data_IF_599914217762
#
_entry.id   IF_599914217762
#
_cell.length_a   1.000
_cell.length_b   1.000
_cell.length_c   1.000
_cell.angle_alpha   90.00
_cell.angle_beta   90.00
_cell.angle_gamma   90.00
#
_symmetry.space_group_name_H-M   'P 1'
#
loop_
_entity.id
_entity.type
_entity.pdbx_description
1 polymer ?
#
# COMPACT_ATOMS: atom_id res chain seq x y z
N UNK A 1 9.50 17.94 -2.33
CA UNK A 1 8.91 16.74 -2.36
C UNK A 1 8.89 16.44 -1.16
N UNK A 2 7.85 16.08 -0.52
CA UNK A 2 8.13 15.02 0.97
C UNK A 2 8.52 14.13 0.60
N UNK A 3 9.67 13.70 1.24
CA UNK A 3 10.38 12.56 1.27
C UNK A 3 9.34 11.47 1.57
N UNK A 4 9.42 10.40 0.87
CA UNK A 4 8.75 9.14 0.91
C UNK A 4 8.61 8.41 2.25
N UNK A 5 7.49 8.29 3.10
CA UNK A 5 7.74 7.35 4.20
C UNK A 5 8.39 5.78 3.76
N UNK A 6 9.65 6.04 4.48
CA UNK A 6 10.65 4.60 3.97
C UNK A 6 11.26 4.41 5.21
N UNK A 7 11.34 2.93 5.35
CA UNK A 7 12.56 2.32 6.75
C UNK A 7 13.07 1.43 5.69
N UNK A 8 14.49 1.28 5.85
CA UNK A 8 15.86 0.29 5.44
C UNK A 8 15.88 -0.86 6.54
N UNK A 9 16.02 -1.64 6.43
CA UNK A 9 16.80 -2.96 7.15
C UNK A 9 17.54 -3.64 6.40
N UNK A 10 18.68 -4.66 7.27
CA UNK A 10 19.68 -4.99 7.13
C UNK A 10 20.47 -4.50 7.48
N UNK A 11 22.08 -5.18 6.96
CA UNK A 11 23.02 -4.43 7.16
C UNK A 11 24.26 -4.49 5.92
N UNK A 12 23.86 -5.81 5.03
CA UNK A 12 24.30 -6.32 4.27
C UNK A 12 24.30 -5.08 3.01
N UNK A 13 25.11 -5.12 1.97
CA UNK A 13 25.05 -4.97 0.31
C UNK A 13 23.77 -5.07 -0.44
N UNK A 14 22.91 -4.18 -0.68
CA UNK A 14 22.20 -4.25 -2.07
C UNK A 14 22.45 -5.56 -2.94
N UNK A 15 23.91 -5.52 -3.24
CA UNK A 15 24.27 -6.09 -4.42
C UNK A 15 24.39 -7.25 -4.12
N UNK A 16 24.41 -7.56 -3.32
CA UNK A 16 24.37 -9.52 -2.78
C UNK A 16 23.29 -10.29 -3.72
N UNK A 17 22.10 -9.14 -3.19
CA UNK A 17 20.92 -9.87 -3.84
C UNK A 17 20.45 -9.77 -5.48
N UNK A 18 21.10 -10.53 -6.44
CA UNK A 18 21.16 -10.03 -7.68
C UNK A 18 19.92 -11.27 -8.59
N UNK A 19 19.04 -10.14 -9.88
CA UNK A 19 18.55 -10.97 -11.08
C UNK A 19 19.54 -11.62 -11.94
N UNK A 20 19.53 -12.77 -12.36
CA UNK A 20 20.47 -13.64 -12.80
C UNK A 20 19.64 -13.37 -14.39
N UNK A 21 18.38 -13.69 -14.77
CA UNK A 21 17.96 -14.19 -15.73
C UNK A 21 16.24 -13.15 -15.34
N UNK A 22 15.19 -12.80 -16.46
CA UNK A 22 13.44 -12.30 -15.99
C UNK A 22 13.56 -12.96 -14.67
N UNK A 23 13.56 -14.39 -14.45
CA UNK A 23 12.67 -14.92 -13.70
C UNK A 23 13.80 -15.75 -12.56
N UNK A 24 14.84 -15.89 -12.35
CA UNK A 24 15.87 -15.88 -11.64
C UNK A 24 16.63 -15.19 -10.50
N UNK A 25 16.27 -15.28 -8.89
CA UNK A 25 17.00 -14.22 -8.29
C UNK A 25 18.36 -15.38 -7.61
N UNK A 26 19.26 -14.75 -7.21
CA UNK A 26 20.30 -15.43 -6.73
C UNK A 26 20.93 -14.32 -5.56
N UNK A 27 21.42 -15.33 -4.63
CA UNK A 27 21.78 -14.12 -3.66
C UNK A 27 23.31 -14.79 -3.25
N UNK A 28 23.95 -13.62 -3.96
CA UNK A 28 26.00 -14.17 -4.15
C UNK A 28 26.46 -14.74 -2.51
N UNK A 29 27.16 -15.65 -2.66
CA UNK A 29 27.47 -16.37 -1.66
C UNK A 29 29.01 -17.07 -1.95
N UNK A 30 30.20 -17.47 -1.20
CA UNK A 30 31.29 -18.16 -1.37
C UNK A 30 31.13 -19.41 -1.67
N UNK A 31 29.26 -19.93 -1.73
CA UNK A 31 28.86 -21.21 -1.74
C UNK A 31 28.08 -21.11 -2.99
N UNK A 32 27.90 -22.82 -3.44
CA UNK A 32 26.36 -22.65 -4.29
C UNK A 32 25.76 -23.01 -3.62
N UNK A 33 24.57 -22.32 -4.36
CA UNK A 33 22.78 -22.57 -3.31
C UNK A 33 22.19 -23.83 -3.58
N UNK A 34 22.28 -24.05 -2.31
CA UNK A 34 21.39 -25.47 -1.79
C UNK A 34 19.75 -25.97 -1.42
N UNK A 35 19.30 -24.86 -1.68
CA UNK A 35 17.89 -24.57 -1.70
C UNK A 35 17.59 -24.17 -3.09
N UNK A 36 16.01 -23.66 -3.84
CA UNK A 36 15.97 -23.24 -5.02
C UNK A 36 14.00 -23.17 -4.15
N UNK A 37 13.67 -21.75 -4.13
CA UNK A 37 12.37 -21.40 -3.43
C UNK A 37 11.69 -20.67 -4.98
N UNK A 38 10.17 -21.30 -5.02
CA UNK A 38 9.93 -21.15 -6.43
C UNK A 38 8.41 -20.56 -6.08
N UNK A 39 8.05 -19.63 -6.26
CA UNK A 39 6.74 -18.29 -5.82
C UNK A 39 6.06 -17.91 -7.38
N UNK A 40 5.28 -18.66 -7.66
CA UNK A 40 4.92 -18.46 -8.87
C UNK A 40 5.73 -18.66 -9.80
N UNK A 41 5.68 -17.89 -10.99
CA UNK A 41 6.83 -18.27 -12.19
C UNK A 41 7.87 -17.79 -11.68
N UNK A 42 8.42 -17.37 -10.62
CA UNK A 42 10.24 -16.64 -9.58
C UNK A 42 10.21 -17.35 -9.44
N UNK A 43 11.76 -18.10 -9.33
CA UNK A 43 12.38 -18.84 -9.03
C UNK A 43 13.75 -18.07 -8.10
N UNK A 44 14.01 -18.38 -6.73
CA UNK A 44 15.23 -18.38 -5.88
C UNK A 44 15.93 -18.59 -5.55
N UNK A 45 17.47 -18.68 -5.93
CA UNK A 45 18.92 -19.60 -5.92
C UNK A 45 19.49 -19.29 -4.34
N UNK A 46 18.82 -20.17 -3.27
CA UNK A 46 19.21 -19.55 -2.22
C UNK A 46 19.93 -20.39 -1.27
N UNK A 47 20.18 -20.28 -0.11
CA UNK A 47 20.75 -21.45 1.23
C UNK A 47 20.29 -21.57 1.95
N UNK A 48 19.89 -22.62 2.81
CA UNK A 48 18.98 -23.52 3.68
C UNK A 48 19.47 -22.87 4.89
N UNK A 49 20.55 -22.47 5.59
CA UNK A 49 20.33 -21.95 6.96
C UNK A 49 20.07 -20.23 7.06
N UNK A 50 20.14 -19.27 6.21
CA UNK A 50 19.26 -18.17 6.02
C UNK A 50 17.82 -18.32 6.81
N UNK A 51 17.64 -19.45 5.43
CA UNK A 51 16.05 -19.02 5.62
C UNK A 51 15.44 -20.09 6.93
N UNK A 52 16.07 -20.83 7.51
CA UNK A 52 15.68 -22.12 8.38
C UNK A 52 15.59 -21.60 9.68
N UNK A 53 16.79 -20.62 9.54
CA UNK A 53 16.90 -19.85 10.73
C UNK A 53 15.98 -18.73 11.53
N UNK A 54 15.23 -18.15 10.06
CA UNK A 54 14.30 -17.18 10.16
C UNK A 54 12.60 -17.28 9.61
N UNK A 55 12.79 -18.39 9.43
CA UNK A 55 10.99 -18.85 9.06
C UNK A 55 10.89 -20.37 9.02
N UNK A 56 10.02 -20.59 10.34
CA UNK A 56 9.21 -21.69 10.79
C UNK A 56 8.99 -22.75 9.64
N UNK A 57 8.23 -21.79 8.75
CA UNK A 57 7.03 -22.62 7.68
C UNK A 57 8.90 -23.15 6.94
N UNK A 58 9.18 -22.17 6.35
CA UNK A 58 10.48 -22.44 5.65
C UNK A 58 11.28 -23.78 6.28
N UNK A 59 11.29 -23.58 7.39
CA UNK A 59 12.44 -24.54 8.10
C UNK A 59 11.67 -26.24 8.09
N UNK A 60 10.26 -26.02 7.65
CA UNK A 60 9.05 -27.48 7.45
C UNK A 60 9.41 -27.82 6.18
N UNK A 61 9.04 -26.75 5.53
CA UNK A 61 9.08 -27.17 3.85
C UNK A 61 10.15 -27.55 2.92
N UNK A 62 11.34 -27.37 3.61
CA UNK A 62 12.76 -27.59 3.55
C UNK A 62 13.33 -28.84 3.75
N UNK A 63 12.75 -29.46 5.08
CA UNK A 63 12.66 -30.90 5.45
C UNK A 63 11.87 -31.60 4.75
N UNK A 64 11.24 -31.35 4.58
CA UNK A 64 9.67 -32.28 4.01
C UNK A 64 10.50 -32.59 2.92
N UNK A 65 10.99 -31.65 1.96
CA UNK A 65 11.63 -31.87 0.54
C UNK A 65 12.79 -32.68 0.27
N UNK A 66 13.57 -32.20 1.49
CA UNK A 66 14.94 -33.07 1.85
C UNK A 66 14.51 -34.67 2.11
N UNK A 67 13.48 -34.82 3.12
CA UNK A 67 13.03 -36.44 3.20
C UNK A 67 12.13 -37.35 2.00
N UNK A 68 11.63 -36.65 0.96
CA UNK A 68 11.11 -36.74 0.26
C UNK A 68 12.41 -37.84 -0.99
N UNK A 69 13.11 -36.64 -1.00
CA UNK A 69 14.36 -37.09 -2.38
C UNK A 69 15.31 -38.51 -1.78
N UNK A 70 15.14 -39.45 -0.81
CA UNK A 70 15.24 -40.80 -1.42
C UNK A 70 16.66 -40.72 -2.17
N UNK A 71 17.98 -40.28 -1.72
CA UNK A 71 19.39 -41.47 -2.69
C UNK A 71 19.75 -41.28 -4.15
N UNK A 72 18.79 -40.59 -4.81
CA UNK A 72 18.83 -40.91 -6.13
C UNK A 72 19.97 -39.36 -6.98
N UNK A 73 19.86 -37.84 -6.54
CA UNK A 73 20.35 -36.76 -7.62
C UNK A 73 21.36 -35.83 -6.57
N UNK A 74 22.92 -36.63 -7.43
CA UNK A 74 24.05 -35.98 -7.19
C UNK A 74 24.22 -34.91 -6.91
N UNK A 75 23.99 -33.54 -5.45
CA UNK A 75 24.21 -32.36 -5.83
C UNK A 75 23.30 -31.31 -6.43
N UNK A 76 22.20 -32.30 -6.48
CA UNK A 76 20.59 -31.38 -7.01
C UNK A 76 20.61 -30.23 -5.99
N UNK A 77 19.97 -28.75 -5.99
CA UNK A 77 19.34 -28.18 -4.65
C UNK A 77 18.00 -28.31 -4.43
N UNK A 78 17.96 -28.39 -3.52
CA UNK A 78 16.26 -29.00 -2.75
C UNK A 78 15.39 -27.42 -3.18
N UNK A 79 14.01 -28.17 -3.86
CA UNK A 79 13.24 -27.54 -3.94
C UNK A 79 12.50 -27.24 -3.28
N UNK A 80 11.64 -25.93 -3.06
CA UNK A 80 10.67 -25.65 -2.39
C UNK A 80 9.09 -24.76 -3.07
N UNK A 81 8.25 -25.11 -3.20
CA UNK A 81 7.46 -24.02 -3.63
C UNK A 81 6.32 -23.99 -2.60
N UNK A 82 5.77 -22.08 -2.88
CA UNK A 82 5.74 -21.30 -1.99
C UNK A 82 4.61 -20.91 -2.59
N UNK A 83 3.20 -21.89 -3.14
CA UNK A 83 2.07 -21.61 -4.02
C UNK A 83 0.99 -20.20 -2.52
N UNK A 84 0.63 -19.66 -3.27
CA UNK A 84 -0.32 -18.88 -2.97
C UNK A 84 0.20 -17.51 -1.43
N UNK A 85 1.51 -17.58 -2.20
CA UNK A 85 2.41 -16.46 -0.64
C UNK A 85 1.58 -15.06 -0.83
N UNK A 86 1.10 -14.60 0.13
CA UNK A 86 0.60 -13.01 0.25
C UNK A 86 1.88 -12.31 -0.30
N UNK A 87 1.35 -11.32 -1.33
CA UNK A 87 2.14 -10.50 -2.10
C UNK A 87 3.23 -11.20 -3.27
N UNK A 88 3.20 -12.35 -3.65
CA UNK A 88 3.83 -13.48 -4.49
C UNK A 88 5.76 -13.10 -4.22
N UNK A 89 6.31 -13.27 -5.53
CA UNK A 89 7.97 -12.64 -5.60
C UNK A 89 8.37 -11.60 -4.70
N UNK A 90 7.03 -10.72 -5.26
CA UNK A 90 7.85 -9.43 -4.75
C UNK A 90 8.04 -9.23 -3.21
N UNK A 91 7.23 -9.89 -2.14
CA UNK A 91 6.71 -9.48 -0.67
C UNK A 91 7.97 -10.94 -0.67
N UNK A 92 8.22 -12.19 -1.24
CA UNK A 92 9.08 -13.03 -0.97
C UNK A 92 10.62 -12.47 -1.13
N UNK A 93 11.01 -11.86 -2.09
CA UNK A 93 11.92 -11.13 -2.16
C UNK A 93 12.99 -10.08 -0.76
N UNK A 94 11.98 -9.55 -0.38
CA UNK A 94 12.11 -8.90 0.76
C UNK A 94 11.96 -9.88 2.19
N UNK A 95 11.12 -10.58 2.23
CA UNK A 95 11.56 -11.70 2.62
C UNK A 95 13.07 -12.17 2.72
N UNK A 96 13.37 -12.90 1.66
CA UNK A 96 14.44 -12.94 1.59
C UNK A 96 15.81 -12.68 1.81
N UNK A 97 16.10 -11.14 1.47
CA UNK A 97 16.62 -9.90 1.77
C UNK A 97 16.86 -10.12 3.23
N UNK A 98 15.50 -10.04 3.84
CA UNK A 98 16.19 -10.01 5.79
C UNK A 98 16.07 -11.05 6.14
N UNK A 99 16.25 -12.35 5.61
CA UNK A 99 16.60 -13.58 6.01
C UNK A 99 18.70 -13.64 5.87
N UNK A 100 18.90 -13.02 4.73
CA UNK A 100 19.90 -13.08 4.58
C UNK A 100 21.01 -11.62 4.98
N UNK A 101 20.45 -10.83 6.04
CA UNK A 101 20.08 -9.39 6.29
C UNK A 101 21.04 -8.34 5.55
N UNK A 102 20.62 -8.59 3.90
CA UNK A 102 20.34 -7.95 2.89
C UNK A 102 19.82 -6.06 3.29
N UNK A 103 20.22 -5.11 2.60
CA UNK A 103 20.01 -3.86 2.77
C UNK A 103 18.45 -3.95 1.83
N UNK A 104 17.06 -3.61 2.38
CA UNK A 104 16.06 -3.68 1.64
C UNK A 104 15.09 -1.93 2.50
N UNK A 105 14.15 -1.86 1.59
CA UNK A 105 13.33 -0.44 1.68
C UNK A 105 11.68 -1.28 1.93
N UNK A 106 11.71 -1.10 3.54
CA UNK A 106 9.90 -1.30 3.53
C UNK A 106 9.36 0.35 3.67
N UNK A 107 8.37 0.42 2.37
CA UNK A 107 7.50 1.55 2.27
C UNK A 107 5.93 1.15 1.98
N UNK A 108 5.30 1.99 2.24
CA UNK A 108 3.71 2.01 2.02
C UNK A 108 2.79 1.08 1.22
N UNK A 109 3.89 1.19 -0.10
CA UNK A 109 3.08 0.14 -1.05
C UNK A 109 3.49 -1.54 -0.77
N UNK A 110 4.82 -1.78 0.26
CA UNK A 110 5.20 -3.08 0.39
C UNK A 110 4.82 -3.25 1.17
N UNK A 111 4.35 -2.49 2.62
CA UNK A 111 4.53 -3.03 4.35
C UNK A 111 3.45 -3.66 4.29
N UNK A 112 2.38 -3.78 3.42
CA UNK A 112 1.14 -4.90 3.83
C UNK A 112 1.65 -6.55 3.48
N UNK A 113 1.47 -6.35 1.94
CA UNK A 113 2.42 -7.30 1.73
C UNK A 113 3.27 -8.49 2.38
N UNK A 114 4.25 -7.77 2.63
CA UNK A 114 5.06 -8.02 3.44
C UNK A 114 5.10 -8.71 4.45
N UNK A 115 4.06 -7.56 5.50
CA UNK A 115 3.34 -7.88 6.69
C UNK A 115 3.04 -9.50 6.56
N UNK A 116 1.88 -9.51 5.24
CA UNK A 116 1.26 -10.76 5.59
C UNK A 116 1.92 -12.30 5.07
N UNK A 117 2.78 -12.05 4.44
CA UNK A 117 3.66 -12.84 3.62
C UNK A 117 4.58 -12.90 4.86
N UNK A 118 5.26 -12.47 5.81
CA UNK A 118 5.87 -12.68 7.11
C UNK A 118 4.91 -13.44 8.17
N UNK A 119 3.42 -13.79 8.62
CA UNK A 119 2.44 -13.88 8.62
C UNK A 119 2.30 -15.63 8.37
N UNK A 120 1.99 -15.52 6.80
CA UNK A 120 1.95 -16.86 6.42
C UNK A 120 3.49 -17.84 6.51
N UNK A 121 4.42 -16.79 6.49
CA UNK A 121 5.97 -17.90 6.48
C UNK A 121 6.03 -18.22 7.98
N UNK A 122 5.58 -17.85 9.12
CA UNK A 122 6.20 -17.82 10.26
C UNK A 122 6.70 -17.18 11.31
N UNK A 123 7.51 -16.14 10.56
CA UNK A 123 8.59 -14.92 10.39
C UNK A 123 8.11 -14.71 12.37
N UNK A 124 7.95 -15.41 13.54
CA UNK A 124 7.86 -14.81 14.49
C UNK A 124 9.07 -14.64 15.45
N UNK A 125 8.91 -13.90 16.69
CA UNK A 125 10.30 -13.81 17.30
C UNK A 125 10.68 -11.94 17.76
N UNK A 126 11.06 -12.29 18.91
CA UNK A 126 12.29 -10.70 18.93
C UNK A 126 12.42 -9.82 17.71
N UNK A 127 12.68 -9.25 17.66
CA UNK A 127 13.04 -8.15 16.14
C UNK A 127 13.09 -9.28 14.42
N UNK A 128 11.96 -9.55 14.15
CA UNK A 128 11.71 -10.75 13.44
C UNK A 128 11.03 -9.73 12.25
N UNK A 129 10.89 -9.93 11.21
CA UNK A 129 10.18 -9.19 9.98
C UNK A 129 8.57 -8.74 9.93
N UNK A 130 7.82 -9.50 11.18
CA UNK A 130 6.49 -9.18 11.23
C UNK A 130 6.30 -8.06 12.19
N UNK A 131 7.35 -7.97 13.17
CA UNK A 131 7.38 -7.04 13.87
C UNK A 131 8.54 -5.76 13.42
N UNK A 132 8.97 -5.75 12.98
CA UNK A 132 9.57 -4.74 11.64
C UNK A 132 8.79 -3.93 11.18
N UNK A 133 7.41 -4.93 10.19
CA UNK A 133 6.90 -4.48 9.17
C UNK A 133 5.85 -3.63 10.07
N UNK A 134 5.21 -4.38 10.90
CA UNK A 134 4.21 -3.26 12.21
C UNK A 134 4.67 -2.39 12.79
N UNK A 135 5.58 -2.08 13.13
CA UNK A 135 6.06 -1.30 13.99
C UNK A 135 6.56 -0.20 12.77
N UNK A 136 6.78 -0.09 11.58
CA UNK A 136 7.00 0.79 10.72
C UNK A 136 5.45 0.79 10.31
N UNK A 137 4.61 0.15 10.11
CA UNK A 137 3.03 0.60 9.90
C UNK A 137 2.02 1.54 10.87
N UNK A 138 2.88 1.02 12.22
CA UNK A 138 2.18 1.72 13.15
C UNK A 138 2.53 3.15 12.97
N UNK A 139 4.11 3.23 13.61
CA UNK A 139 4.52 4.45 13.52
C UNK A 139 4.83 5.47 12.50
N UNK A 140 4.91 4.97 11.18
CA UNK A 140 5.32 5.82 10.23
C UNK A 140 4.28 5.98 9.02
N UNK A 141 3.57 4.53 8.87
CA UNK A 141 2.28 4.62 7.67
C UNK A 141 0.90 4.86 7.99
N UNK A 142 0.79 4.77 9.54
CA UNK A 142 -0.49 4.94 9.53
C UNK A 142 -0.38 6.72 10.96
N UNK A 143 0.93 7.58 10.60
CA UNK A 143 1.02 8.76 10.77
C UNK A 143 1.15 9.49 9.52
N UNK A 144 0.65 8.95 8.22
CA UNK A 144 1.03 9.89 6.49
C UNK A 144 -0.09 9.72 6.24
N UNK A 145 -1.13 10.82 5.91
CA UNK A 145 -2.59 10.32 4.82
C UNK A 145 -1.96 9.44 3.83
N UNK A 146 -1.08 10.04 2.87
CA UNK A 146 -0.52 9.44 1.64
C UNK A 146 -0.24 8.12 1.85
N UNK A 147 0.68 7.92 3.00
CA UNK A 147 1.42 6.48 3.36
C UNK A 147 0.13 5.52 3.91
N UNK A 148 -0.94 5.86 4.71
CA UNK A 148 -2.20 4.86 5.15
C UNK A 148 -3.00 4.95 3.41
N UNK A 149 -2.99 5.96 2.68
CA UNK A 149 -3.76 5.34 1.46
C UNK A 149 -3.25 4.49 0.45
N UNK A 150 -1.95 4.63 0.63
CA UNK A 150 -1.68 3.85 0.13
C UNK A 150 -0.98 2.23 0.14
N UNK A 151 -0.77 2.29 1.45
CA UNK A 151 -1.04 1.04 2.05
C UNK A 151 -2.72 0.40 2.55
N UNK A 152 -3.43 1.39 2.23
CA UNK A 152 -4.57 0.64 2.40
C UNK A 152 -5.33 0.07 0.72
N UNK A 153 -4.46 0.87 -0.60
CA UNK A 153 -4.54 0.61 -1.90
C UNK A 153 -3.97 -1.08 -2.02
N UNK A 154 -2.66 -1.30 -1.06
CA UNK A 154 -1.85 -2.48 -0.85
C UNK A 154 -2.92 -3.53 -0.41
N UNK A 155 -3.98 -3.26 0.66
CA UNK A 155 -4.99 -4.31 1.05
C UNK A 155 -5.63 -4.71 -0.03
N UNK A 156 -5.92 -4.49 -0.94
CA UNK A 156 -6.92 -4.56 -2.09
C UNK A 156 -6.52 -4.44 -3.43
N UNK A 157 -5.14 -5.17 -3.90
CA UNK A 157 -4.94 -4.78 -5.11
C UNK A 157 -4.30 -6.01 -6.38
N UNK A 158 -5.70 -6.56 -5.53
CA UNK A 158 -6.18 -7.99 -6.61
C UNK A 158 -5.41 -9.63 -6.10
N UNK A 159 -4.81 -9.53 -5.00
CA UNK A 159 -4.14 -11.03 -4.16
C UNK A 159 -5.32 -11.17 -3.21
N UNK A 160 -5.94 -12.27 -3.37
CA UNK A 160 -6.78 -12.55 -2.48
C UNK A 160 -6.30 -12.99 -1.15
N UNK A 161 -4.95 -13.69 -1.16
CA UNK A 161 -4.32 -13.78 0.19
C UNK A 161 -3.95 -12.72 1.22
N UNK A 162 -3.34 -11.50 0.42
CA UNK A 162 -3.10 -10.53 0.62
C UNK A 162 -4.69 -9.68 1.61
N UNK A 163 -5.43 -9.80 0.72
CA UNK A 163 -6.61 -9.42 1.16
C UNK A 163 -7.09 -9.79 2.70
N UNK A 164 -7.37 -11.49 2.35
CA UNK A 164 -7.84 -12.05 3.73
C UNK A 164 -6.93 -11.92 4.79
N UNK A 165 -5.58 -11.86 4.67
CA UNK A 165 -4.53 -11.70 5.65
C UNK A 165 -4.54 -10.07 6.68
N UNK A 166 -4.86 -9.02 5.54
CA UNK A 166 -5.03 -7.77 5.73
C UNK A 166 -6.24 -7.12 6.70
N UNK A 167 -7.34 -8.09 6.51
CA UNK A 167 -8.51 -7.96 7.63
C UNK A 167 -8.28 -8.96 9.25
N UNK A 168 -7.62 -9.80 8.69
CA UNK A 168 -7.16 -10.99 10.07
C UNK A 168 -6.58 -9.94 10.77
N UNK A 169 -5.06 -9.27 10.40
CA UNK A 169 -4.52 -8.63 11.00
C UNK A 169 -4.97 -7.24 11.12
N UNK A 170 -6.05 -6.44 11.13
CA UNK A 170 -6.32 -5.48 11.04
C UNK A 170 -5.60 -4.43 10.79
N UNK A 171 -5.09 -4.41 9.42
CA UNK A 171 -4.34 -3.44 8.62
C UNK A 171 -5.44 -2.33 7.97
N UNK A 172 -5.94 -3.51 7.08
CA UNK A 172 -7.00 -2.61 6.21
C UNK A 172 -8.22 -1.34 7.50
N UNK A 173 -8.98 -2.01 8.52
CA UNK A 173 -9.56 -1.46 9.14
C UNK A 173 -8.64 -0.20 9.99
N UNK A 174 -7.08 -0.66 10.48
CA UNK A 174 -6.34 0.82 10.79
C UNK A 174 -6.22 1.60 10.21
N UNK A 175 -6.31 1.62 8.65
CA UNK A 175 -5.94 2.46 7.54
C UNK A 175 -7.03 3.08 7.41
N UNK A 176 -8.27 2.49 7.50
CA UNK A 176 -9.35 3.17 7.45
C UNK A 176 -9.83 3.98 8.34
N UNK A 177 -9.78 3.36 9.93
CA UNK A 177 -9.79 4.63 11.62
C UNK A 177 -8.51 5.35 11.05
N UNK A 178 -7.65 5.62 10.57
CA UNK A 178 -6.54 6.63 10.93
C UNK A 178 -6.93 8.06 9.89
N UNK A 179 -7.56 7.27 8.87
CA UNK A 179 -7.76 8.21 7.72
C UNK A 179 -8.45 8.76 7.95
N UNK A 180 -9.89 8.40 8.66
CA UNK A 180 -11.07 9.21 8.86
C UNK A 180 -10.89 9.93 10.02
N UNK A 181 -9.80 9.39 10.99
CA UNK A 181 -9.78 10.13 12.42
C UNK A 181 -8.71 11.56 11.55
N UNK A 182 -8.04 11.72 10.45
CA UNK A 182 -7.24 12.65 10.11
C UNK A 182 -8.25 13.52 9.44
N UNK A 183 -9.20 12.74 8.68
CA UNK A 183 -10.15 13.49 8.00
C UNK A 183 -11.46 14.54 8.81
N UNK A 184 -11.69 14.15 9.89
CA UNK A 184 -12.80 14.56 10.58
C UNK A 184 -11.72 15.44 11.50
N UNK A 185 -10.76 15.52 11.68
CA UNK A 185 -9.77 16.69 12.64
C UNK A 185 -9.62 18.05 12.61
N UNK A 186 -10.88 18.42 13.91
CA UNK A 186 -10.77 20.35 13.49
C UNK A 186 -9.78 20.73 12.97
N UNK A 187 -9.11 21.20 12.17
CA UNK A 187 -8.11 22.24 11.85
C UNK A 187 -7.60 23.23 12.70
N UNK A 188 -8.47 24.01 13.35
CA UNK A 188 -8.68 24.65 14.56
C UNK A 188 -7.67 24.50 16.12
N UNK A 189 -8.05 22.91 16.22
CA UNK A 189 -8.19 22.65 17.68
C UNK A 189 -6.65 21.96 17.71
N UNK A 190 -5.98 21.55 16.87
CA UNK A 190 -4.38 21.04 16.61
C UNK A 190 -3.44 21.70 15.89
N UNK A 191 -2.20 22.20 16.47
CA UNK A 191 -1.39 22.88 15.94
C UNK A 191 -0.67 21.76 14.82
N UNK A 192 -0.87 21.83 13.74
CA UNK A 192 -1.03 21.42 12.94
C UNK A 192 0.65 21.04 11.94
N UNK A 193 1.81 20.22 12.01
CA UNK A 193 2.61 19.83 11.76
C UNK A 193 2.47 19.79 10.42
N UNK A 194 1.58 18.94 9.76
CA UNK A 194 1.51 18.07 8.93
C UNK A 194 0.83 18.66 7.39
N UNK A 195 0.99 19.78 7.41
CA UNK A 195 0.96 20.38 6.33
C UNK A 195 1.05 21.12 5.45
N UNK A 196 2.76 20.97 6.24
CA UNK A 196 3.77 22.05 5.46
C UNK A 196 3.96 21.16 3.86
N UNK A 197 3.74 19.81 3.74
CA UNK A 197 3.95 19.63 2.29
C UNK A 197 2.30 19.62 1.40
N UNK A 198 1.78 20.27 1.77
CA UNK A 198 0.27 20.17 0.99
C UNK A 198 -0.23 21.89 0.63
N UNK A 199 0.08 22.62 1.71
CA UNK A 199 -0.47 23.86 1.38
C UNK A 199 0.67 24.58 0.27
N UNK A 200 1.77 24.44 0.83
CA UNK A 200 2.82 24.89 -0.20
C UNK A 200 2.65 24.28 -1.43
N UNK A 201 1.86 23.51 -2.05
CA UNK A 201 1.37 23.09 -3.76
C UNK A 201 0.30 23.83 -3.98
N UNK A 202 -0.57 24.50 -3.11
CA UNK A 202 -1.73 24.75 -3.40
C UNK A 202 -1.52 26.97 -3.87
N UNK A 203 -0.69 27.09 -3.07
CA UNK A 203 -0.10 28.34 -3.70
C UNK A 203 0.78 28.19 -5.25
N UNK A 204 0.47 29.22 -6.15
CA UNK A 204 1.61 29.31 -6.37
C UNK A 204 2.78 29.85 -6.64
N UNK A 205 3.72 29.47 -6.93
CA UNK A 205 4.65 29.50 -6.77
C UNK A 205 5.28 30.73 -7.26
N UNK A 206 4.76 32.34 -6.63
CA UNK A 206 4.60 33.61 -6.82
C UNK A 206 5.43 34.59 -5.62
N UNK A 207 6.00 34.10 -4.59
CA UNK A 207 6.79 35.06 -3.61
C UNK A 207 7.86 33.73 -2.68
N UNK A 208 8.71 34.04 -2.86
CA UNK A 208 9.77 33.73 -1.82
C UNK A 208 9.41 34.32 -0.49
N UNK A 209 10.03 33.85 1.02
CA UNK A 209 9.65 34.70 2.11
C UNK A 209 10.52 35.69 2.46
N UNK A 210 10.38 36.73 2.43
CA UNK A 210 10.79 38.25 3.10
C UNK A 210 10.30 37.79 4.50
N UNK A 211 11.57 37.78 5.53
CA UNK A 211 11.10 37.85 6.86
C UNK A 211 11.94 40.04 7.16
N UNK A 212 10.99 39.72 8.08
CA UNK A 212 11.37 41.14 8.85
C UNK A 212 10.99 40.84 10.43
N UNK A 213 12.09 41.23 11.11
CA UNK A 213 12.26 41.25 12.40
C UNK A 213 11.62 39.60 12.98
N UNK A 214 11.78 38.86 12.57
CA UNK A 214 10.91 37.91 13.58
C UNK A 214 9.84 37.78 13.54
N UNK A 215 9.00 38.26 12.59
CA UNK A 215 7.39 38.38 12.69
C UNK A 215 6.87 37.82 11.03
N UNK A 216 6.62 36.42 10.63
CA UNK A 216 6.00 36.17 9.42
C UNK A 216 4.84 36.82 9.05
N UNK A 217 4.91 38.05 8.05
CA UNK A 217 3.64 38.78 7.79
C UNK A 217 2.93 37.78 6.51
N UNK A 218 2.64 36.82 7.00
CA UNK A 218 1.62 35.90 6.76
C UNK A 218 0.45 35.68 8.00
N UNK A 219 -0.31 36.06 7.77
CA UNK A 219 -1.91 35.80 8.57
C UNK A 219 -2.17 34.50 8.33
N UNK A 220 -2.66 33.83 9.36
CA UNK A 220 -2.99 32.48 9.56
C UNK A 220 -3.09 31.55 8.47
N UNK A 221 -2.61 30.12 8.68
CA UNK A 221 -2.49 29.45 7.56
C UNK A 221 -3.65 29.18 6.45
N UNK A 222 -4.09 29.63 5.72
CA UNK A 222 -5.18 29.29 4.97
C UNK A 222 -5.98 27.99 5.13
N UNK A 223 -6.71 27.68 5.99
CA UNK A 223 -7.18 26.20 6.17
C UNK A 223 -7.19 25.20 5.27
N UNK A 224 -7.10 24.37 4.72
CA UNK A 224 -6.87 23.09 3.38
C UNK A 224 -8.08 23.35 3.30
N UNK A 225 -8.96 24.14 1.91
CA UNK A 225 -10.28 23.78 1.96
C UNK A 225 -11.09 22.53 2.44
N UNK A 226 -12.26 22.52 2.56
CA UNK A 226 -12.64 21.10 2.79
C UNK A 226 -12.44 19.88 2.05
N UNK A 227 -12.25 19.94 0.77
CA UNK A 227 -11.59 18.72 -0.12
C UNK A 227 -10.04 18.43 -0.41
N UNK A 228 -9.40 18.91 0.85
CA UNK A 228 -7.94 18.48 0.70
C UNK A 228 -7.54 16.89 0.56
N UNK A 229 -8.53 16.27 1.13
CA UNK A 229 -8.55 14.53 0.84
C UNK A 229 -8.99 13.89 -0.20
N UNK A 230 -9.82 14.98 -0.92
CA UNK A 230 -10.79 14.29 -1.88
C UNK A 230 -9.66 13.33 -3.12
N UNK A 231 -8.56 14.25 -3.21
CA UNK A 231 -7.97 13.88 -4.74
C UNK A 231 -7.59 12.04 -4.55
N UNK A 232 -7.12 12.15 -3.01
CA UNK A 232 -6.22 10.58 -2.54
C UNK A 232 -7.46 9.84 -2.00
N UNK A 233 -8.50 10.55 -1.45
CA UNK A 233 -8.96 9.16 -0.82
C UNK A 233 -10.21 8.56 -2.47
N UNK A 234 -10.17 9.91 -3.17
CA UNK A 234 -10.44 9.07 -4.97
C UNK A 234 -10.20 7.98 -5.55
N UNK A 235 -8.79 7.76 -5.37
CA UNK A 235 -7.88 6.86 -5.66
C UNK A 235 -8.23 5.75 -5.21
N UNK A 236 -8.78 5.47 -4.05
CA UNK A 236 -9.24 3.97 -3.72
C UNK A 236 -10.15 3.34 -4.55
N UNK A 237 -9.88 1.61 -4.31
CA UNK A 237 -11.44 1.14 -5.13
C UNK A 237 -12.75 0.96 -4.35
N UNK A 238 -13.66 1.34 -5.19
CA UNK A 238 -14.68 1.37 -3.77
C UNK A 238 -15.12 0.56 -3.23
N UNK A 239 -14.99 -0.33 -2.56
CA UNK A 239 -15.01 -1.26 -1.71
C UNK A 239 -14.63 -0.64 -0.57
N UNK A 240 -13.25 -0.37 -0.38
CA UNK A 240 -12.51 0.57 0.40
C UNK A 240 -13.05 1.95 0.39
N UNK A 241 -13.52 2.54 -0.55
CA UNK A 241 -13.79 3.87 -0.78
C UNK A 241 -15.22 3.75 0.63
N UNK A 242 -16.08 3.12 -0.04
CA UNK A 242 -17.32 2.96 0.82
C UNK A 242 -17.02 2.42 2.25
N UNK A 243 -16.13 1.65 2.32
CA UNK A 243 -15.85 1.21 4.23
C UNK A 243 -15.42 2.98 4.69
N UNK A 244 -14.13 3.71 3.82
CA UNK A 244 -13.83 4.97 4.47
C UNK A 244 -14.97 5.91 4.76
N UNK A 245 -15.48 6.21 3.58
CA UNK A 245 -16.62 7.21 3.63
C UNK A 245 -17.54 6.47 5.08
N UNK A 246 -18.25 5.42 5.07
CA UNK A 246 -18.65 4.85 6.49
C UNK A 246 -18.50 4.81 7.88
N UNK A 247 -16.69 5.19 7.56
CA UNK A 247 -15.97 5.64 9.24
C UNK A 247 -15.88 6.64 9.25
N UNK A 248 -15.99 7.40 8.05
CA UNK A 248 -15.79 8.94 8.11
C UNK A 248 -17.45 9.81 8.88
N UNK A 249 -18.12 9.07 8.53
CA UNK A 249 -19.73 9.26 9.16
C UNK A 249 -19.83 8.91 10.08
N UNK A 250 -19.51 7.61 10.81
CA UNK A 250 -19.17 7.35 12.27
C UNK A 250 -18.94 8.01 13.35
N UNK A 251 -17.96 8.74 12.49
CA UNK A 251 -16.89 10.37 12.88
C UNK A 251 -17.37 11.58 13.28
N UNK A 252 -18.63 11.54 12.71
CA UNK A 252 -19.18 13.04 12.75
C UNK A 252 -18.42 13.80 11.32
N UNK A 253 -18.18 13.43 10.28
CA UNK A 253 -17.79 14.17 9.08
C UNK A 253 -19.01 14.61 8.61
N UNK A 254 -19.06 15.90 8.38
CA UNK A 254 -20.01 16.78 7.79
C UNK A 254 -20.70 16.14 6.33
N UNK A 255 -22.11 16.20 6.67
CA UNK A 255 -22.84 16.03 4.87
C UNK A 255 -22.05 16.76 4.14
N UNK A 256 -21.69 17.98 3.76
CA UNK A 256 -20.95 18.62 2.85
C UNK A 256 -19.49 17.86 2.33
N UNK A 257 -18.87 17.61 3.50
CA UNK A 257 -17.73 17.23 3.32
C UNK A 257 -18.01 15.27 2.29
N UNK A 258 -19.17 15.12 3.37
CA UNK A 258 -19.31 13.43 2.92
C UNK A 258 -19.73 13.98 0.97
N UNK A 259 -20.52 14.44 0.47
CA UNK A 259 -21.31 15.22 -0.44
C UNK A 259 -20.43 15.72 -1.72
N UNK A 260 -19.08 16.30 -0.91
CA UNK A 260 -18.26 17.21 -1.90
C UNK A 260 -17.08 15.43 -2.38
N UNK A 261 -16.53 14.96 -0.95
CA UNK A 261 -16.21 14.03 -1.31
C UNK A 261 -16.50 12.68 -2.84
N UNK A 262 -18.01 12.37 -2.24
CA UNK A 262 -18.44 11.83 -3.32
C UNK A 262 -18.86 12.06 -5.16
N UNK A 263 -18.81 13.56 -4.78
CA UNK A 263 -19.33 14.22 -6.32
C UNK A 263 -17.64 14.49 -6.43
N UNK A 264 -16.67 14.25 -6.22
CA UNK A 264 -15.13 14.38 -6.42
C UNK A 264 -15.31 12.93 -7.28
N UNK A 265 -15.09 11.64 -6.34
CA UNK A 265 -15.30 10.47 -6.71
C UNK A 265 -15.85 9.75 -7.98
N UNK A 266 -17.21 10.24 -7.94
CA UNK A 266 -17.98 10.38 -9.43
C UNK A 266 -17.41 11.53 -10.67
N UNK A 267 -17.01 12.08 -10.41
CA UNK A 267 -16.33 12.98 -11.88
C UNK A 267 -14.79 12.20 -11.90
N UNK A 268 -13.99 11.62 -11.10
CA UNK A 268 -13.04 10.99 -11.31
C UNK A 268 -13.07 9.53 -11.97
N UNK A 269 -14.36 8.54 -11.69
CA UNK A 269 -15.07 7.58 -11.98
C UNK A 269 -16.04 7.49 -13.11
N UNK A 270 -16.61 8.29 -13.15
CA UNK A 270 -17.33 8.65 -14.18
C UNK A 270 -17.62 9.08 -15.65
N UNK A 271 -16.94 8.43 -16.66
CA UNK A 271 -16.15 8.82 -17.59
C UNK A 271 -17.59 9.75 -18.75
N UNK A 272 -18.47 9.98 -18.34
CA UNK A 272 -19.88 11.08 -18.54
C UNK A 272 -19.52 12.15 -18.06
N UNK A 273 -18.85 12.89 -16.64
CA UNK A 273 -19.08 13.62 -16.07
C UNK A 273 -17.81 14.89 -16.54
N UNK A 274 -16.23 13.92 -16.93
CA UNK A 274 -15.24 14.68 -17.45
C UNK A 274 -14.63 15.40 -18.88
N UNK A 275 -15.99 15.20 -19.36
CA UNK A 275 -16.57 15.67 -20.82
C UNK A 275 -16.94 16.62 -21.02
N UNK A 276 -17.01 17.81 -19.82
CA UNK A 276 -17.06 18.96 -20.11
C UNK A 276 -15.93 19.82 -19.76
N UNK A 277 -14.83 19.48 -20.58
CA UNK A 277 -13.98 21.04 -21.24
C UNK A 277 -13.58 21.04 -22.62
N UNK A 278 -13.80 20.21 -23.41
CA UNK A 278 -13.10 20.64 -24.94
C UNK A 278 -14.67 20.66 -25.61
N UNK A 279 -14.23 21.73 -26.22
CA UNK A 279 -15.71 21.88 -27.53
C UNK A 279 -14.89 21.52 -28.84
N UNK A 280 -15.31 21.02 -29.54
CA UNK A 280 -15.43 20.00 -30.63
C UNK A 280 -15.93 18.99 -30.91
N UNK A 281 -17.24 19.03 -31.83
CA UNK A 281 -17.83 18.30 -32.64
C UNK A 281 -17.04 17.29 -33.16
N UNK A 282 -17.58 16.60 -33.31
CA UNK A 282 -16.53 15.03 -33.97
C UNK A 282 -17.56 13.57 -33.79
N UNK A 283 -18.59 13.21 -34.53
CA UNK A 283 -18.88 12.15 -34.40
C UNK A 283 -17.69 11.39 -34.86
N UNK A 284 -17.74 9.96 -33.54
CA UNK A 284 -16.63 8.83 -34.32
C UNK A 284 -17.29 7.71 -33.38
N UNK A 285 -18.10 6.92 -34.20
CA UNK A 285 -17.86 5.71 -33.88
C UNK A 285 -17.31 4.91 -32.14
N UNK A 286 -18.12 4.09 -31.80
CA UNK A 286 -17.57 2.72 -30.94
C UNK A 286 -19.00 2.01 -30.73
N UNK A 287 -18.54 1.06 -31.64
CA UNK A 287 -19.02 -0.57 -31.15
C UNK A 287 -18.45 -0.92 -29.60
N UNK A 288 -19.22 -1.38 -29.17
CA UNK A 288 -18.92 -1.87 -27.89
C UNK A 288 -18.97 -1.16 -26.35
N UNK A 289 -20.09 -1.35 -26.28
CA UNK A 289 -20.54 -0.52 -24.95
C UNK A 289 -21.37 -1.30 -23.49
N UNK A 290 -21.89 -2.46 -23.83
CA UNK A 290 -23.29 -2.62 -23.15
C UNK A 290 -22.80 -3.10 -21.36
N UNK A 291 -21.43 -3.85 -21.82
CA UNK A 291 -20.99 -4.04 -20.35
C UNK A 291 -20.19 -2.78 -19.54
N UNK A 292 -19.98 -1.73 -20.00
CA UNK A 292 -18.55 -0.88 -19.51
C UNK A 292 -20.25 0.01 -19.16
N UNK A 293 -21.19 0.47 -19.60
CA UNK A 293 -22.52 0.81 -19.62
C UNK A 293 -23.20 0.35 -18.24
N UNK A 294 -23.14 -0.80 -18.16
CA UNK A 294 -23.67 -1.57 -17.15
C UNK A 294 -22.57 -1.63 -15.84
N UNK A 295 -21.75 -1.58 -15.80
CA UNK A 295 -20.56 -1.54 -15.17
C UNK A 295 -20.81 0.45 -14.34
N UNK A 296 -20.64 1.12 -15.11
CA UNK A 296 -21.49 2.87 -14.56
C UNK A 296 -22.44 2.74 -14.32
N UNK A 297 -23.33 2.40 -14.32
CA UNK A 297 -24.42 2.22 -13.96
C UNK A 297 -24.41 1.59 -12.61
N UNK A 298 -23.89 0.37 -12.13
CA UNK A 298 -24.01 -0.06 -10.62
C UNK A 298 -23.11 0.67 -9.88
N UNK A 299 -21.98 1.39 -10.65
CA UNK A 299 -20.99 2.52 -9.72
C UNK A 299 -21.97 3.56 -9.30
N UNK A 300 -22.61 4.05 -9.85
CA UNK A 300 -23.60 5.53 -10.04
C UNK A 300 -24.43 4.95 -8.62
N UNK A 301 -25.28 4.11 -8.60
CA UNK A 301 -25.95 3.46 -8.05
C UNK A 301 -25.79 3.19 -6.93
N UNK A 302 -24.54 2.84 -6.48
CA UNK A 302 -23.31 2.85 -5.27
C UNK A 302 -23.19 4.35 -4.71
N UNK A 303 -22.80 4.83 -5.60
CA UNK A 303 -23.02 6.62 -5.28
C UNK A 303 -23.81 7.30 -4.83
N UNK A 304 -24.79 6.83 -5.30
CA UNK A 304 -25.99 7.37 -4.99
C UNK A 304 -26.62 7.17 -3.22
N UNK A 305 -26.40 6.10 -3.02
CA UNK A 305 -26.65 5.07 -1.71
C UNK A 305 -26.03 5.89 -0.97
N UNK A 306 -24.85 6.40 -0.90
CA UNK A 306 -23.22 6.67 -0.37
C UNK A 306 -24.14 8.41 -0.16
N UNK A 307 -25.09 8.75 -0.73
CA UNK A 307 -25.21 10.44 -0.35
C UNK A 307 -25.88 10.52 0.86
N UNK A 308 -25.55 11.65 1.84
CA UNK A 308 -26.03 12.01 2.39
C UNK A 308 -27.74 12.25 2.81
N UNK A 309 -28.79 11.61 3.32
CA UNK A 309 -30.02 11.97 3.25
C UNK A 309 -30.51 13.79 3.87
N UNK A 310 -29.79 14.05 4.86
CA UNK A 310 -29.58 15.73 5.19
C UNK A 310 -29.34 16.38 4.31
N UNK A 311 -30.19 17.23 4.10
CA UNK A 311 -30.20 18.86 3.22
C UNK A 311 -29.19 19.60 4.16
N UNK A 312 -28.21 20.03 3.72
CA UNK A 312 -27.10 20.99 4.11
C UNK A 312 -27.92 22.37 4.54
N UNK A 313 -27.81 22.47 5.49
CA UNK A 313 -28.36 23.73 6.34
C UNK A 313 -27.86 25.24 5.76
#
# INVERSE_FOLDING_TARGET
MAAATTRVLGSKSPDRFQLRDPNSWVCLNELASDVVVEVGDISFHLHKFPLINRSSTLQKLIAESTTSSDDQDGGKPCTVQLDDLPGGAAAFRLVAKFCYDVQFELNAANVVPVRCAAERLGMAGEGNLAAHAEAFFVRDVLGSWDAAVRALQACDDGDDGVRQLAEDLLLAPRCIESLAAKACADPTLFGWPMVENYTARCVDAAAAPVMWNGISTYGKPRSPGAGWWYRQASSLRLPLYKRLISEMRSRGMSPEGIAGSLAHYARRHLSGLNRRDVGGGGASDTTSSDGVVGEQRVLLEEIVALLPAEKGV
#
